data_IF_171025665335
#
_entry.id   IF_171025665335
#
_cell.length_a   1.000
_cell.length_b   1.000
_cell.length_c   1.000
_cell.angle_alpha   90.00
_cell.angle_beta   90.00
_cell.angle_gamma   90.00
#
_symmetry.space_group_name_H-M   'P 1'
#
loop_
_entity.id
_entity.type
_entity.pdbx_description
1 polymer ?
#
# COMPACT_ATOMS: atom_id res chain seq x y z
N UNK A 1 -34.43 10.44 17.29
CA UNK A 1 -34.03 10.54 15.74
C UNK A 1 -33.41 11.92 15.61
N UNK A 2 -31.96 12.17 15.32
CA UNK A 2 -30.99 12.50 15.21
C UNK A 2 -30.27 12.25 13.67
N UNK A 3 -30.12 13.28 13.18
CA UNK A 3 -29.61 13.81 11.73
C UNK A 3 -28.10 14.20 12.36
N UNK A 4 -27.68 13.43 12.57
CA UNK A 4 -25.91 13.33 12.73
C UNK A 4 -26.04 13.69 11.13
N UNK A 5 -25.66 14.83 10.88
CA UNK A 5 -24.91 15.66 9.74
C UNK A 5 -23.72 16.43 9.70
N UNK A 6 -22.27 15.73 9.20
CA UNK A 6 -21.10 16.99 8.57
C UNK A 6 -20.66 16.53 9.53
N UNK A 7 -19.95 15.08 10.41
CA UNK A 7 -18.94 15.10 11.29
C UNK A 7 -17.53 15.01 10.14
N UNK A 8 -16.03 15.60 10.48
CA UNK A 8 -14.97 14.91 10.07
C UNK A 8 -14.93 13.17 10.85
N UNK A 9 -14.15 12.51 10.18
CA UNK A 9 -14.26 11.08 11.15
C UNK A 9 -12.84 10.50 10.68
N UNK A 10 -12.26 10.15 11.83
CA UNK A 10 -10.93 9.45 11.70
C UNK A 10 -11.15 7.99 10.91
N UNK A 11 -10.19 7.97 9.41
CA UNK A 11 -10.16 6.66 8.48
C UNK A 11 -8.51 6.12 9.00
N UNK A 12 -8.57 5.00 9.05
CA UNK A 12 -6.88 4.26 8.75
C UNK A 12 -7.02 3.54 7.69
N UNK A 13 -6.14 3.70 6.44
CA UNK A 13 -5.79 2.94 5.20
C UNK A 13 -4.65 2.33 5.17
N UNK A 14 -4.29 1.52 4.59
CA UNK A 14 -2.88 0.86 4.56
C UNK A 14 -2.00 1.25 2.70
N UNK A 15 -1.08 1.51 2.28
CA UNK A 15 -0.58 1.46 1.35
C UNK A 15 0.63 -0.10 1.71
N UNK A 16 0.06 -0.93 0.89
CA UNK A 16 0.32 -2.85 0.70
C UNK A 16 1.59 -3.12 -0.17
N UNK A 17 2.18 -3.23 0.15
CA UNK A 17 3.56 -3.17 -0.68
C UNK A 17 3.82 -4.66 -0.79
N UNK A 18 4.56 -5.33 -1.91
CA UNK A 18 4.70 -7.09 -1.51
C UNK A 18 6.07 -7.24 -1.12
N UNK A 19 6.45 -8.35 -1.35
CA UNK A 19 7.51 -9.05 -0.80
C UNK A 19 8.74 -8.11 -1.03
N UNK A 20 9.19 -8.24 -2.01
CA UNK A 20 9.95 -7.18 -2.82
C UNK A 20 10.30 -6.10 -2.61
N UNK A 21 8.87 -5.13 -2.54
CA UNK A 21 8.83 -3.98 -2.38
C UNK A 21 8.86 -2.93 -3.65
N UNK A 22 8.51 -4.06 -4.86
CA UNK A 22 8.05 -3.02 -6.29
C UNK A 22 6.79 -3.30 -6.39
N UNK A 23 5.54 -3.59 -5.80
CA UNK A 23 4.42 -3.60 -6.18
C UNK A 23 3.71 -3.04 -5.16
N UNK A 24 2.44 -2.34 -5.36
CA UNK A 24 1.95 -2.03 -4.25
C UNK A 24 0.45 -2.50 -4.99
N UNK A 25 -0.52 -2.67 -3.75
CA UNK A 25 -2.13 -3.20 -3.78
C UNK A 25 -2.72 -2.04 -3.82
N UNK A 26 -3.75 -2.20 -4.89
CA UNK A 26 -5.04 -1.18 -4.99
C UNK A 26 -6.72 -1.82 -4.99
N UNK A 27 -7.20 -1.59 -4.78
CA UNK A 27 -8.89 -2.00 -4.56
C UNK A 27 -9.53 -1.18 -5.26
N UNK A 28 -10.60 -1.66 -5.92
CA UNK A 28 -11.78 -0.76 -6.73
C UNK A 28 -12.86 -0.45 -5.74
N UNK A 29 -13.03 1.68 -5.56
CA UNK A 29 -13.76 1.82 -4.98
C UNK A 29 -14.94 1.58 -5.64
N UNK A 30 -15.58 1.09 -4.82
CA UNK A 30 -17.23 0.95 -5.85
C UNK A 30 -18.44 1.52 -6.28
N UNK A 31 -18.72 2.47 -4.99
CA UNK A 31 -19.06 4.04 -5.36
C UNK A 31 -18.42 5.17 -6.11
N UNK A 32 -17.49 4.70 -5.96
CA UNK A 32 -16.35 6.01 -6.80
C UNK A 32 -15.96 5.82 -8.31
N UNK A 33 -15.80 4.80 -8.04
CA UNK A 33 -15.60 4.24 -10.00
C UNK A 33 -14.28 4.92 -9.61
N UNK A 34 -13.44 4.73 -8.53
CA UNK A 34 -11.77 4.78 -8.53
C UNK A 34 -10.83 3.77 -7.79
N UNK A 35 -9.65 3.34 -8.55
CA UNK A 35 -8.66 2.75 -7.76
C UNK A 35 -8.21 3.50 -6.62
N UNK A 36 -8.02 2.67 -5.06
CA UNK A 36 -7.64 3.57 -4.21
C UNK A 36 -6.88 2.25 -3.29
N UNK A 37 -6.11 2.72 -2.50
CA UNK A 37 -5.35 2.23 -1.58
C UNK A 37 -6.58 1.29 -0.30
N UNK A 38 -6.35 0.23 0.37
CA UNK A 38 -7.34 -0.44 1.43
C UNK A 38 -7.22 0.51 2.50
N UNK A 39 -9.01 0.68 2.96
CA UNK A 39 -9.35 1.53 4.06
C UNK A 39 -10.57 1.71 4.10
N UNK A 40 -10.89 2.24 5.38
CA UNK A 40 -11.98 2.42 5.77
C UNK A 40 -12.04 3.44 7.20
N UNK A 41 -13.46 3.07 7.98
CA UNK A 41 -13.91 3.74 9.05
C UNK A 41 -13.78 2.83 10.25
N UNK A 42 -13.64 3.00 11.43
CA UNK A 42 -12.92 2.21 12.44
C UNK A 42 -14.28 1.79 12.78
N UNK A 43 -14.19 0.40 13.55
CA UNK A 43 -15.06 -0.53 13.75
C UNK A 43 -14.87 -0.75 15.40
N UNK A 44 -15.95 -1.05 16.49
CA UNK A 44 -16.07 -0.71 17.42
C UNK A 44 -14.47 -1.88 18.21
N UNK A 45 -14.25 -2.64 17.48
CA UNK A 45 -13.40 -3.83 17.93
C UNK A 45 -12.22 -3.63 17.50
N UNK A 46 -12.20 -2.29 16.99
CA UNK A 46 -10.44 -1.95 16.66
C UNK A 46 -9.55 -1.59 17.67
N UNK A 47 -8.79 -2.07 18.15
CA UNK A 47 -8.18 -2.15 19.21
C UNK A 47 -6.73 -0.97 19.24
N UNK A 48 -6.73 -0.61 18.00
CA UNK A 48 -6.19 0.51 17.49
C UNK A 48 -6.27 1.02 15.79
N UNK A 49 -5.74 1.99 15.43
CA UNK A 49 -5.77 2.33 13.81
C UNK A 49 -4.96 1.36 13.34
N UNK A 50 -4.15 0.55 13.61
CA UNK A 50 -3.12 -0.40 12.91
C UNK A 50 -4.46 -1.43 12.54
N UNK A 51 -5.29 -1.77 13.30
CA UNK A 51 -5.81 -2.83 13.60
C UNK A 51 -6.96 -2.65 12.11
N UNK A 52 -7.64 -1.51 12.36
CA UNK A 52 -8.41 -1.10 11.76
C UNK A 52 -7.78 -1.04 10.02
N UNK A 53 -6.90 -0.46 9.71
CA UNK A 53 -6.27 -0.66 8.94
C UNK A 53 -5.62 -2.21 7.98
N UNK A 54 -5.46 -2.83 8.97
CA UNK A 54 -4.87 -4.63 8.35
C UNK A 54 -6.14 -5.10 8.39
N UNK A 55 -7.79 -4.81 9.36
CA UNK A 55 -8.77 -5.50 8.96
C UNK A 55 -9.23 -4.91 7.04
N UNK A 56 -8.75 -3.60 7.37
CA UNK A 56 -9.87 -3.19 6.18
C UNK A 56 -8.49 -4.37 5.02
N UNK A 57 -7.39 -4.24 4.83
CA UNK A 57 -6.88 -4.97 4.04
C UNK A 57 -6.68 -6.18 3.78
N UNK A 58 -7.34 -6.67 4.75
CA UNK A 58 -8.29 -8.21 4.65
C UNK A 58 -9.28 -8.60 3.79
N UNK A 59 -9.86 -7.74 4.45
CA UNK A 59 -11.28 -7.84 4.15
C UNK A 59 -11.87 -7.32 2.59
N UNK A 60 -10.67 -6.46 1.86
CA UNK A 60 -10.55 -5.86 0.57
C UNK A 60 -9.36 -6.79 -0.38
N UNK A 61 -8.87 -7.33 0.66
CA UNK A 61 -7.11 -7.47 -0.46
C UNK A 61 -7.08 -9.36 -0.11
N UNK A 62 -8.05 -9.47 0.93
CA UNK A 62 -7.54 -11.38 1.47
C UNK A 62 -6.60 -11.61 2.08
N UNK A 63 -5.29 -10.23 2.03
CA UNK A 63 -3.88 -10.74 2.36
C UNK A 63 -3.59 -10.73 3.91
N UNK A 64 -3.39 -11.18 4.97
CA UNK A 64 -2.79 -11.87 5.94
C UNK A 64 -1.14 -11.51 6.30
N UNK A 65 -1.43 -11.80 7.47
CA UNK A 65 0.27 -11.69 8.22
C UNK A 65 0.84 -10.56 7.92
N UNK A 66 0.84 -9.48 7.15
CA UNK A 66 1.51 -7.97 6.81
C UNK A 66 2.26 -7.74 8.18
N UNK A 67 3.21 -7.59 7.70
CA UNK A 67 4.61 -6.84 8.61
C UNK A 67 4.54 -5.33 8.27
N UNK A 68 4.22 -4.60 9.74
CA UNK A 68 4.84 -3.09 9.72
C UNK A 68 5.89 -2.41 9.20
N UNK A 69 5.83 -1.70 8.26
CA UNK A 69 7.04 -0.75 7.56
C UNK A 69 6.87 0.50 8.03
N UNK A 70 8.35 0.56 8.90
CA UNK A 70 8.67 1.83 9.92
C UNK A 70 7.80 1.38 11.24
N UNK A 71 8.13 2.86 11.66
CA UNK A 71 7.86 2.90 13.28
C UNK A 71 6.32 3.09 13.95
N UNK A 72 5.52 2.85 12.86
CA UNK A 72 4.00 4.00 13.03
C UNK A 72 3.22 4.05 11.32
N UNK A 73 2.21 4.86 11.80
CA UNK A 73 1.62 5.98 10.68
C UNK A 73 2.66 6.46 9.86
N UNK A 74 2.58 6.24 8.28
CA UNK A 74 3.41 6.32 7.29
C UNK A 74 2.85 8.24 6.72
N UNK A 75 1.69 8.56 7.36
CA UNK A 75 1.13 9.47 6.49
C UNK A 75 -0.58 9.97 7.54
N UNK A 76 -0.82 10.93 7.68
CA UNK A 76 -1.95 12.05 7.73
C UNK A 76 -2.66 12.82 6.38
N UNK A 77 -3.66 11.93 5.47
CA UNK A 77 -4.29 13.00 4.69
C UNK A 77 -5.44 13.13 5.22
N UNK A 78 -6.26 14.39 4.63
CA UNK A 78 -7.51 15.03 4.39
C UNK A 78 -7.92 15.03 3.52
N UNK A 79 -9.34 14.02 3.41
CA UNK A 79 -10.10 14.16 2.39
C UNK A 79 -11.11 14.38 2.36
N UNK A 80 -11.34 15.63 1.58
CA UNK A 80 -12.82 16.43 1.49
C UNK A 80 -13.98 15.76 0.78
N UNK A 81 -14.74 14.96 1.83
CA UNK A 81 -15.62 14.58 1.68
C UNK A 81 -16.72 15.05 1.00
N UNK A 82 -17.16 16.37 1.28
CA UNK A 82 -18.57 17.24 1.21
C UNK A 82 -19.01 17.06 -0.16
N UNK A 83 -18.21 17.09 -1.27
CA UNK A 83 -19.19 17.04 -2.44
C UNK A 83 -19.13 16.21 -2.69
N UNK A 84 -19.26 14.71 -2.73
CA UNK A 84 -19.28 13.60 -2.95
C UNK A 84 -20.35 12.58 -2.64
N UNK A 85 -20.29 12.89 -1.13
CA UNK A 85 -20.62 12.04 -0.12
C UNK A 85 -21.36 12.72 0.95
N UNK A 86 -22.82 12.87 0.52
CA UNK A 86 -23.61 13.86 0.74
C UNK A 86 -23.73 14.14 2.97
N UNK A 87 -23.25 13.17 3.90
CA UNK A 87 -23.16 13.32 4.48
C UNK A 87 -22.05 13.43 5.78
N UNK A 88 -21.14 13.28 5.40
CA UNK A 88 -19.11 13.09 5.63
C UNK A 88 -18.84 14.38 5.56
N UNK A 89 -18.66 15.06 6.54
CA UNK A 89 -17.46 16.26 6.40
C UNK A 89 -16.38 16.20 6.20
N UNK A 90 -15.68 15.47 6.02
CA UNK A 90 -14.46 14.85 5.58
C UNK A 90 -13.96 14.01 6.21
N UNK A 91 -12.38 12.86 5.98
CA UNK A 91 -11.85 12.19 6.50
C UNK A 91 -10.60 12.80 7.06
N UNK A 92 -10.28 12.30 7.98
CA UNK A 92 -8.84 12.19 9.03
C UNK A 92 -8.20 11.37 8.29
N UNK A 93 -7.20 10.47 7.55
CA UNK A 93 -6.83 8.96 7.34
C UNK A 93 -5.51 9.05 7.79
N UNK A 94 -5.37 7.84 8.15
CA UNK A 94 -4.30 7.65 9.15
C UNK A 94 -3.81 6.38 8.12
N UNK A 95 -2.61 7.09 7.36
CA UNK A 95 -1.85 5.87 6.52
C UNK A 95 -1.10 5.30 7.34
N UNK A 96 -0.97 3.93 7.06
CA UNK A 96 0.20 2.49 6.87
C UNK A 96 0.74 2.34 6.00
N UNK A 97 1.63 1.49 6.24
CA UNK A 97 2.44 0.98 5.51
C UNK A 97 2.98 -0.68 5.50
N UNK A 98 2.32 -1.62 4.70
CA UNK A 98 2.08 -2.88 5.16
C UNK A 98 2.88 -3.73 3.87
N UNK A 99 3.76 -4.72 4.27
CA UNK A 99 4.03 -5.26 3.71
C UNK A 99 3.95 -6.93 3.76
N UNK A 100 3.74 -7.61 2.53
CA UNK A 100 3.65 -8.99 2.30
C UNK A 100 4.45 -9.96 2.29
N UNK A 101 4.69 -11.14 3.11
CA UNK A 101 6.23 -12.15 3.00
C UNK A 101 6.18 -12.47 1.45
N UNK A 102 5.10 -11.94 0.42
CA UNK A 102 5.32 -12.65 -0.54
C UNK A 102 5.59 -11.87 -1.86
N UNK A 103 6.10 -12.03 -3.13
CA UNK A 103 6.23 -11.55 -4.30
C UNK A 103 4.42 -11.27 -4.86
N UNK A 104 4.52 -10.13 -5.85
CA UNK A 104 3.34 -10.11 -6.01
C UNK A 104 2.98 -10.86 -7.10
N UNK A 105 4.10 -11.86 -7.74
CA UNK A 105 4.00 -12.70 -8.42
C UNK A 105 3.09 -13.81 -7.82
N UNK A 106 3.71 -14.37 -6.79
CA UNK A 106 2.92 -15.57 -6.38
C UNK A 106 1.41 -15.37 -5.02
N UNK A 107 1.72 -14.17 -5.03
CA UNK A 107 0.75 -13.39 -4.06
C UNK A 107 -1.12 -13.20 -4.52
N UNK A 108 -1.88 -13.86 -4.24
CA UNK A 108 -3.41 -13.23 -5.36
C UNK A 108 -3.98 -12.73 -3.79
N UNK A 109 -4.42 -11.48 -4.95
CA UNK A 109 -5.51 -10.54 -4.24
C UNK A 109 -6.87 -10.96 -4.58
N UNK A 110 -7.77 -11.11 -3.47
CA UNK A 110 -9.19 -11.99 -3.61
C UNK A 110 -9.94 -10.58 -2.89
N UNK A 111 -10.99 -10.17 -3.94
CA UNK A 111 -12.08 -9.05 -4.01
C UNK A 111 -12.82 -9.07 -2.95
N UNK A 112 -13.21 -8.49 -1.80
CA UNK A 112 -14.14 -8.56 -0.58
C UNK A 112 -15.65 -8.83 -1.67
N UNK A 113 -15.84 -8.08 -2.93
CA UNK A 113 -17.20 -8.25 -3.49
C UNK A 113 -17.21 -8.71 -5.10
N UNK A 114 -17.46 -9.86 -5.90
CA UNK A 114 -17.44 -9.81 -6.62
C UNK A 114 -18.35 -8.74 -8.14
N UNK A 115 -18.94 -7.95 -7.54
CA UNK A 115 -19.47 -6.88 -7.67
C UNK A 115 -18.28 -5.73 -8.32
N UNK A 116 -17.44 -6.00 -9.52
CA UNK A 116 -16.17 -5.03 -9.81
C UNK A 116 -15.07 -5.54 -10.05
N UNK A 117 -14.18 -4.51 -10.81
CA UNK A 117 -12.78 -5.42 -10.90
C UNK A 117 -12.00 -5.74 -9.25
N UNK A 118 -11.15 -7.19 -9.60
CA UNK A 118 -10.47 -7.21 -8.51
C UNK A 118 -9.34 -6.60 -8.23
N UNK A 119 -8.62 -6.99 -7.40
CA UNK A 119 -8.22 -5.71 -7.20
C UNK A 119 -6.67 -6.28 -7.32
N UNK A 120 -6.00 -5.05 -7.75
CA UNK A 120 -4.78 -5.35 -8.38
C UNK A 120 -3.42 -5.11 -7.97
N UNK A 121 -2.00 -5.41 -8.11
CA UNK A 121 -1.11 -5.14 -7.97
C UNK A 121 -0.45 -4.02 -9.45
N UNK A 122 0.30 -3.25 -8.76
CA UNK A 122 0.88 -2.16 -9.62
C UNK A 122 2.36 -1.52 -8.95
N UNK A 123 2.93 -1.72 -10.22
CA UNK A 123 4.63 -1.48 -10.16
C UNK A 123 4.81 -0.09 -9.50
N UNK A 124 6.53 -0.09 -8.41
CA UNK A 124 6.67 1.35 -7.77
C UNK A 124 8.10 1.02 -8.36
N UNK A 125 7.73 1.74 -9.53
CA UNK A 125 9.31 1.59 -9.97
C UNK A 125 10.51 2.47 -9.01
N UNK A 126 11.64 2.33 -9.26
CA UNK A 126 12.55 2.59 -8.75
C UNK A 126 13.22 3.87 -9.80
N UNK A 127 13.65 4.82 -9.19
CA UNK A 127 14.93 5.77 -9.90
C UNK A 127 16.13 6.09 -9.24
N UNK A 128 17.16 6.05 -10.37
CA UNK A 128 18.14 6.44 -9.59
C UNK A 128 18.66 7.70 -9.33
N UNK A 129 19.27 8.38 -8.02
CA UNK A 129 18.95 9.69 -7.47
C UNK A 129 20.79 10.23 -8.24
N UNK A 130 20.55 11.28 -9.00
CA UNK A 130 21.71 11.75 -9.66
C UNK A 130 22.76 11.81 -9.08
N UNK A 131 24.19 11.49 -9.46
CA UNK A 131 25.25 11.99 -8.43
C UNK A 131 25.41 11.28 -7.30
N UNK A 132 24.32 10.07 -6.74
CA UNK A 132 24.11 9.38 -5.42
C UNK A 132 24.82 8.12 -5.85
N UNK A 133 25.97 7.62 -5.16
CA UNK A 133 26.00 6.05 -4.94
C UNK A 133 25.46 5.17 -3.89
N UNK A 134 25.32 4.14 -3.89
CA UNK A 134 24.77 3.74 -2.51
C UNK A 134 26.31 3.02 -1.83
N UNK A 135 26.17 2.34 -1.00
CA UNK A 135 27.27 1.37 0.11
C UNK A 135 28.23 0.67 -0.87
N UNK A 136 28.00 -0.08 -2.43
CA UNK A 136 28.28 -0.78 -3.02
C UNK A 136 28.75 0.47 -4.44
N UNK A 137 29.05 1.33 -4.01
CA UNK A 137 29.64 2.22 -5.34
C UNK A 137 28.42 2.31 -6.60
N UNK A 138 27.48 1.82 -6.63
CA UNK A 138 26.68 1.77 -8.04
C UNK A 138 25.42 3.44 -7.53
N UNK A 139 24.75 3.44 -8.65
CA UNK A 139 24.35 4.61 -8.09
C UNK A 139 22.42 4.42 -7.77
N UNK A 140 22.66 5.40 -6.49
CA UNK A 140 21.84 5.05 -5.27
C UNK A 140 20.12 4.96 -5.62
N UNK A 141 19.37 4.17 -5.53
CA UNK A 141 18.36 3.78 -6.33
C UNK A 141 17.04 4.10 -5.01
N UNK A 142 15.76 4.59 -5.20
CA UNK A 142 15.02 5.01 -4.58
C UNK A 142 13.48 5.13 -4.98
N UNK A 143 12.40 5.14 -4.25
CA UNK A 143 11.16 4.62 -4.61
C UNK A 143 10.77 5.70 -5.73
N UNK A 144 9.97 5.76 -6.93
CA UNK A 144 9.86 6.87 -7.81
C UNK A 144 8.68 7.80 -7.15
N UNK A 145 9.05 9.57 -7.12
CA UNK A 145 7.61 9.73 -6.81
C UNK A 145 6.50 9.70 -8.29
N UNK A 146 6.67 8.87 -9.15
CA UNK A 146 5.82 9.04 -10.28
C UNK A 146 5.47 7.43 -9.86
N UNK A 147 4.28 6.83 -9.67
CA UNK A 147 3.56 5.69 -9.78
C UNK A 147 2.74 5.68 -11.10
N UNK A 148 3.27 4.52 -12.04
CA UNK A 148 2.39 4.54 -13.17
C UNK A 148 0.85 3.63 -12.95
N UNK A 149 0.05 4.56 -12.24
CA UNK A 149 -1.44 4.41 -11.90
C UNK A 149 -2.07 3.87 -12.99
N UNK A 150 -2.85 2.65 -12.47
CA UNK A 150 -4.37 2.52 -13.37
C UNK A 150 -5.25 3.53 -13.91
N UNK A 151 -5.73 3.18 -14.92
CA UNK A 151 -7.23 4.00 -15.32
C UNK A 151 -8.15 4.13 -14.07
N UNK A 152 -8.57 5.88 -14.04
CA UNK A 152 -9.33 5.50 -12.96
C UNK A 152 -9.15 5.19 -11.67
N UNK A 153 -7.98 5.62 -11.74
CA UNK A 153 -6.79 5.70 -10.17
C UNK A 153 -7.40 7.11 -9.55
N UNK A 154 -8.04 6.95 -7.98
CA UNK A 154 -7.68 8.19 -7.44
C UNK A 154 -7.19 9.24 -7.98
N UNK A 155 -8.45 10.90 -7.49
CA UNK A 155 -6.70 11.77 -8.40
C UNK A 155 -6.44 12.21 -7.47
N UNK A 156 -6.42 11.84 -6.31
CA UNK A 156 -5.06 12.40 -5.25
C UNK A 156 -3.59 11.26 -4.98
N UNK A 157 -4.34 10.03 -5.51
CA UNK A 157 -3.15 9.02 -5.25
C UNK A 157 -1.94 9.43 -5.38
N UNK A 158 -1.42 10.03 -7.11
CA UNK A 158 -0.26 10.18 -7.47
C UNK A 158 0.23 10.83 -6.77
N UNK A 159 -0.10 11.59 -5.50
CA UNK A 159 0.31 13.18 -4.90
C UNK A 159 0.46 11.97 -3.66
N UNK A 160 -0.43 11.62 -2.90
CA UNK A 160 -0.24 10.66 -1.64
C UNK A 160 1.25 9.55 -1.82
N UNK A 161 1.02 9.15 -2.97
CA UNK A 161 2.48 8.28 -3.27
C UNK A 161 3.34 8.89 -3.23
N UNK A 162 3.26 9.89 -4.21
CA UNK A 162 4.71 10.80 -4.02
C UNK A 162 5.10 11.12 -2.50
N UNK A 163 4.25 11.62 -1.35
CA UNK A 163 4.55 11.98 -0.42
C UNK A 163 5.16 10.51 0.56
N UNK A 164 4.84 9.43 -0.13
CA UNK A 164 4.99 8.25 0.46
C UNK A 164 6.45 7.83 0.19
N UNK A 165 7.28 8.01 -1.16
CA UNK A 165 8.31 7.71 -1.31
C UNK A 165 9.41 8.23 -0.43
N UNK A 166 9.57 9.28 0.41
CA UNK A 166 11.04 9.23 1.11
C UNK A 166 10.91 8.50 2.26
N UNK A 167 9.59 8.25 3.10
CA UNK A 167 9.79 7.31 4.05
C UNK A 167 9.41 5.37 3.34
N UNK A 168 9.22 5.21 2.08
CA UNK A 168 9.82 3.81 1.73
C UNK A 168 10.98 3.71 1.89
N UNK A 169 11.58 5.00 1.14
CA UNK A 169 13.73 4.96 1.07
C UNK A 169 14.07 4.77 2.72
N UNK A 170 13.75 5.39 3.35
CA UNK A 170 13.97 4.89 4.87
C UNK A 170 14.10 3.30 5.65
N UNK A 171 12.33 3.39 5.40
CA UNK A 171 11.59 1.92 6.18
C UNK A 171 11.66 0.62 4.87
N UNK A 172 11.56 0.38 3.44
CA UNK A 172 10.89 0.04 2.75
C UNK A 172 12.43 -0.89 2.03
N UNK A 173 13.60 -1.21 2.83
CA UNK A 173 14.40 -1.65 2.43
C UNK A 173 14.58 -2.94 1.54
N UNK A 174 14.66 -3.23 0.47
CA UNK A 174 14.62 -4.70 0.04
C UNK A 174 15.04 -5.93 0.72
N UNK A 175 13.96 -6.51 1.15
CA UNK A 175 14.06 -7.83 1.59
C UNK A 175 15.19 -8.82 0.76
N UNK A 176 16.69 -8.85 0.84
CA UNK A 176 17.01 -9.60 0.16
C UNK A 176 16.64 -11.03 0.37
N UNK A 177 15.79 -11.22 -0.74
CA UNK A 177 15.40 -12.78 -0.90
C UNK A 177 17.37 -13.47 -1.08
N UNK A 178 17.07 -14.40 -0.75
CA UNK A 178 18.47 -15.22 -1.08
C UNK A 178 17.87 -15.91 -1.65
N UNK A 179 18.29 -16.18 -3.31
CA UNK A 179 18.34 -16.47 -4.24
C UNK A 179 18.83 -18.00 -3.86
N UNK A 180 18.39 -18.83 -3.47
CA UNK A 180 19.10 -20.55 -3.78
C UNK A 180 20.27 -20.61 -4.65
N UNK A 181 21.32 -20.34 -3.50
CA UNK A 181 22.28 -21.10 -4.14
C UNK A 181 22.69 -22.41 -4.69
N UNK A 182 22.26 -22.54 -6.03
CA UNK A 182 22.24 -23.51 -6.26
C UNK A 182 23.47 -24.22 -6.52
N UNK A 183 23.98 -24.95 -5.60
CA UNK A 183 25.10 -25.82 -5.62
C UNK A 183 24.82 -27.51 -6.65
N UNK A 184 25.21 -26.98 -8.00
CA UNK A 184 25.22 -27.82 -8.83
C UNK A 184 26.56 -28.60 -8.54
N UNK A 185 26.86 -29.52 -8.13
CA UNK A 185 28.28 -30.40 -7.97
C UNK A 185 27.94 -31.55 -9.27
N UNK A 186 28.02 -31.52 -10.60
CA UNK A 186 28.64 -32.51 -11.04
C UNK A 186 30.04 -33.20 -10.91
N UNK A 187 30.17 -34.01 -10.98
CA UNK A 187 31.48 -34.82 -11.48
C UNK A 187 32.69 -35.00 -10.47
N UNK A 188 33.06 -35.42 -9.68
CA UNK A 188 33.90 -36.24 -8.75
C UNK A 188 33.99 -37.51 -9.00
N UNK A 189 34.90 -38.11 -10.02
CA UNK A 189 35.43 -39.35 -10.36
C UNK A 189 36.27 -39.87 -9.31
N UNK A 190 35.31 -41.67 -9.36
CA UNK A 190 35.86 -42.23 -8.35
C UNK A 190 35.29 -44.36 -9.28
#
# INVERSE_FOLDING_TARGET
MAAEGGGLHVTASAVVLDGAAEQLALVWHGKAHCWVQPGGHLEAEDASLEEAARREVAEETGLQDLSLVGPGPALLEVHDLASTFGTCGGHWDVVFVLRAEGDAADVTLHPESPDGPAPIWVPWPRTETPGSLDDSGLPATGFSPQVPLPENAASDMAEILARLAPYLDEFAAPTRTAKHRGLSEADGNG
#
